data_IF_868311554521
#
_entry.id   IF_868311554521
#
_cell.length_a   1.000
_cell.length_b   1.000
_cell.length_c   1.000
_cell.angle_alpha   90.00
_cell.angle_beta   90.00
_cell.angle_gamma   90.00
#
_symmetry.space_group_name_H-M   'P 1'
#
loop_
_entity.id
_entity.type
_entity.pdbx_description
1 polymer ?
#
# COMPACT_ATOMS: atom_id res chain seq x y z
N UNK A 1 10.15 -10.88 -8.17
CA UNK A 1 10.07 -9.39 -7.52
C UNK A 1 9.42 -8.47 -8.67
N UNK A 2 8.52 -7.57 -8.36
CA UNK A 2 7.80 -6.78 -8.96
C UNK A 2 8.42 -5.69 -9.98
N UNK A 3 9.76 -5.22 -9.24
CA UNK A 3 10.87 -4.63 -10.10
C UNK A 3 11.36 -4.87 -10.95
N UNK A 4 11.75 -6.31 -11.02
CA UNK A 4 12.11 -7.21 -11.87
C UNK A 4 11.13 -7.44 -13.27
N UNK A 5 9.98 -7.49 -12.63
CA UNK A 5 9.28 -7.28 -14.25
C UNK A 5 9.24 -5.88 -14.64
N UNK A 6 9.17 -5.16 -13.55
CA UNK A 6 8.89 -3.83 -14.09
C UNK A 6 10.34 -3.77 -15.04
N UNK A 7 11.03 -3.97 -14.73
CA UNK A 7 12.23 -3.50 -16.11
C UNK A 7 12.04 -4.48 -17.25
N UNK A 8 11.73 -5.66 -17.02
CA UNK A 8 11.17 -6.68 -18.24
C UNK A 8 10.18 -5.39 -19.36
N UNK A 9 9.06 -4.97 -17.92
CA UNK A 9 8.31 -4.35 -19.19
C UNK A 9 8.73 -2.88 -19.71
N UNK A 10 9.77 -2.62 -18.83
CA UNK A 10 10.68 -1.24 -19.49
C UNK A 10 10.93 -1.32 -21.09
N UNK A 11 11.92 -2.49 -21.01
CA UNK A 11 12.41 -2.95 -22.33
C UNK A 11 11.70 -3.46 -23.32
N UNK A 12 10.26 -4.20 -22.89
CA UNK A 12 8.91 -4.15 -23.89
C UNK A 12 8.24 -2.81 -24.57
N UNK A 13 8.37 -1.84 -23.86
CA UNK A 13 7.92 -0.49 -23.57
C UNK A 13 8.84 0.06 -25.23
N UNK A 14 10.28 -0.36 -24.87
CA UNK A 14 10.90 0.30 -26.05
C UNK A 14 10.95 -0.59 -27.30
N UNK A 15 10.76 -1.47 -27.16
CA UNK A 15 10.75 -2.53 -28.41
C UNK A 15 9.39 -1.61 -29.17
N UNK A 16 8.32 -1.98 -28.39
CA UNK A 16 7.09 -2.02 -29.14
C UNK A 16 7.22 0.04 -29.68
N UNK A 17 7.41 0.62 -29.05
CA UNK A 17 7.91 2.00 -29.48
C UNK A 17 8.87 2.47 -30.87
N UNK A 18 9.81 1.68 -30.45
CA UNK A 18 10.82 1.22 -31.86
C UNK A 18 9.94 0.60 -33.20
N UNK A 19 8.71 -0.12 -33.28
CA UNK A 19 8.22 -0.51 -33.88
C UNK A 19 6.58 0.54 -34.47
N UNK A 20 6.83 1.46 -33.79
CA UNK A 20 5.55 2.35 -34.14
C UNK A 20 4.18 1.67 -33.34
N UNK A 21 3.96 0.81 -32.43
CA UNK A 21 3.06 0.09 -31.75
C UNK A 21 2.62 0.66 -30.41
N UNK A 22 1.81 2.11 -31.43
CA UNK A 22 1.45 2.47 -29.78
C UNK A 22 0.41 2.21 -28.87
N UNK A 23 -0.77 1.11 -29.47
CA UNK A 23 -2.04 0.64 -28.39
C UNK A 23 -0.87 -0.13 -27.24
N UNK A 24 -0.21 -0.95 -27.90
CA UNK A 24 0.64 -1.70 -27.04
C UNK A 24 1.75 -0.91 -26.19
N UNK A 25 2.03 0.00 -26.42
CA UNK A 25 2.88 1.08 -25.56
C UNK A 25 2.13 1.36 -24.66
N UNK A 26 0.73 2.13 -25.06
CA UNK A 26 -0.01 2.30 -23.61
C UNK A 26 -0.95 1.42 -22.70
N UNK A 27 -1.02 0.09 -22.99
CA UNK A 27 -1.20 -1.31 -22.48
C UNK A 27 -0.36 -1.10 -21.41
N UNK A 28 1.44 -1.42 -22.18
CA UNK A 28 2.15 -1.75 -20.63
C UNK A 28 3.04 -0.33 -20.28
N UNK A 29 2.44 0.54 -21.18
CA UNK A 29 2.62 1.90 -19.55
C UNK A 29 1.57 1.64 -18.73
N UNK A 30 0.01 1.68 -18.91
CA UNK A 30 -1.13 1.01 -17.82
C UNK A 30 -0.51 -0.17 -17.18
N UNK A 31 -0.07 -1.05 -17.47
CA UNK A 31 0.52 -1.70 -16.95
C UNK A 31 1.78 -1.29 -15.47
N UNK A 32 2.93 -0.53 -15.92
CA UNK A 32 3.92 -0.11 -15.52
C UNK A 32 3.28 0.78 -14.10
N UNK A 33 2.42 1.73 -14.39
CA UNK A 33 1.54 2.22 -13.60
C UNK A 33 0.69 1.21 -12.34
N UNK A 34 0.44 0.28 -12.92
CA UNK A 34 -0.29 -0.47 -11.81
C UNK A 34 0.85 -1.12 -10.63
N UNK A 35 1.76 -1.40 -11.00
CA UNK A 35 2.50 -2.29 -10.68
C UNK A 35 3.66 -1.53 -9.72
N UNK A 36 3.72 0.09 -10.34
CA UNK A 36 3.98 1.01 -9.06
C UNK A 36 3.26 1.57 -8.27
N UNK A 37 1.96 1.87 -7.83
CA UNK A 37 0.94 1.81 -6.92
C UNK A 37 0.69 0.75 -6.23
N UNK A 38 0.99 -0.51 -6.78
CA UNK A 38 0.92 -1.74 -5.81
C UNK A 38 2.22 -1.25 -5.20
N UNK A 39 3.05 -1.82 -6.10
CA UNK A 39 4.99 -1.49 -4.59
C UNK A 39 4.80 -0.22 -3.71
N UNK A 40 3.96 0.99 -3.92
CA UNK A 40 3.62 2.44 -2.84
C UNK A 40 3.15 1.88 -2.14
N UNK A 41 2.21 0.75 -2.23
CA UNK A 41 0.95 -0.22 -1.29
C UNK A 41 1.68 -0.27 -0.23
N UNK A 42 2.40 -1.60 -0.71
CA UNK A 42 3.09 -2.37 -0.05
C UNK A 42 3.94 -1.72 0.93
N UNK A 43 4.98 -0.77 0.27
CA UNK A 43 5.75 0.30 1.19
C UNK A 43 4.89 1.01 2.20
N UNK A 44 4.10 1.65 2.35
CA UNK A 44 2.76 1.93 2.91
C UNK A 44 2.74 0.88 4.13
N UNK A 45 2.26 -0.05 3.67
CA UNK A 45 1.82 -0.94 4.57
C UNK A 45 2.95 -1.39 5.23
N UNK A 46 3.91 -1.64 4.70
CA UNK A 46 5.32 -1.81 5.41
C UNK A 46 5.73 -0.88 6.59
N UNK A 47 5.60 0.65 6.18
CA UNK A 47 5.88 1.26 7.55
C UNK A 47 4.45 1.45 8.84
N UNK A 48 3.11 1.44 8.32
CA UNK A 48 2.40 0.71 9.29
C UNK A 48 2.41 -0.39 10.11
N UNK A 49 3.31 -1.65 9.56
CA UNK A 49 3.38 -2.64 10.48
C UNK A 49 4.73 -1.97 11.44
N UNK A 50 5.78 -1.24 10.88
CA UNK A 50 6.45 -0.84 11.67
C UNK A 50 6.15 -0.05 12.80
N UNK A 51 4.89 0.36 12.62
CA UNK A 51 4.08 1.42 13.34
C UNK A 51 3.83 1.06 14.54
N UNK A 52 3.18 -0.40 14.20
CA UNK A 52 2.54 -1.28 15.35
C UNK A 52 3.65 -2.05 16.19
N UNK A 53 4.74 -2.38 15.49
CA UNK A 53 5.77 -3.02 15.83
C UNK A 53 6.28 -2.26 16.81
N UNK A 54 6.48 -0.84 16.87
CA UNK A 54 7.15 -0.14 17.53
C UNK A 54 6.19 0.62 18.84
N UNK A 55 4.98 0.47 18.64
CA UNK A 55 3.83 0.70 19.39
C UNK A 55 3.68 -0.91 20.67
N UNK A 56 4.29 -1.85 20.30
CA UNK A 56 3.92 -3.04 20.80
C UNK A 56 5.29 -3.01 22.07
N UNK A 57 6.45 -2.70 21.56
CA UNK A 57 7.68 -2.86 21.94
C UNK A 57 7.56 -1.62 22.87
N UNK A 58 6.61 -0.13 22.87
CA UNK A 58 6.52 0.76 23.96
C UNK A 58 5.61 0.47 24.69
N UNK A 59 4.42 -0.70 24.63
CA UNK A 59 3.58 -1.40 25.82
C UNK A 59 4.47 -2.69 26.53
N UNK A 60 5.20 -3.10 25.61
CA UNK A 60 6.27 -4.02 26.95
C UNK A 60 6.90 -3.31 27.80
N UNK A 61 7.30 -2.32 27.64
CA UNK A 61 8.38 -1.31 28.45
C UNK A 61 7.41 -0.68 29.58
N UNK A 62 6.33 0.15 29.32
CA UNK A 62 5.55 0.36 30.03
C UNK A 62 4.65 -0.39 31.60
N UNK A 63 4.91 -2.17 30.64
CA UNK A 63 4.05 -3.18 31.49
C UNK A 63 5.37 -3.83 32.26
N UNK A 64 6.64 -3.47 31.99
CA UNK A 64 7.28 -3.82 33.02
C UNK A 64 7.76 -2.65 33.98
N UNK A 65 7.53 -1.58 33.61
CA UNK A 65 7.74 -0.14 34.61
C UNK A 65 5.93 -0.09 35.82
N UNK A 66 5.43 -0.03 34.63
CA UNK A 66 4.15 0.85 35.40
C UNK A 66 3.26 -1.13 35.98
N UNK A 67 3.28 -2.17 35.22
CA UNK A 67 2.62 -3.05 35.61
C UNK A 67 1.35 -3.43 35.02
N UNK A 68 0.92 -2.25 33.80
CA UNK A 68 -0.34 -2.44 33.08
C UNK A 68 -0.07 -1.81 31.73
N UNK A 69 -0.67 -2.12 31.08
CA UNK A 69 -1.14 -1.99 29.40
C UNK A 69 -1.68 -0.44 29.28
N UNK A 70 -1.47 0.14 28.57
CA UNK A 70 -2.14 1.36 27.55
C UNK A 70 -2.56 1.70 26.19
N UNK A 71 -3.50 2.51 26.49
CA UNK A 71 -4.01 2.47 25.13
C UNK A 71 -3.20 3.50 24.16
N UNK A 72 -3.18 3.13 22.50
CA UNK A 72 -2.59 3.78 21.68
C UNK A 72 -3.40 4.15 20.63
N UNK A 73 -3.92 5.01 20.34
CA UNK A 73 -4.16 5.71 19.54
C UNK A 73 -3.49 5.80 18.03
N UNK A 74 -2.06 5.87 18.00
CA UNK A 74 -1.18 5.53 17.15
C UNK A 74 -1.37 4.08 16.19
N UNK A 75 -1.25 3.33 17.59
CA UNK A 75 -1.44 1.49 16.99
C UNK A 75 -2.41 1.45 16.24
N UNK A 76 -3.87 1.70 16.73
CA UNK A 76 -5.03 2.12 16.28
C UNK A 76 -5.21 2.28 14.92
N UNK A 77 -4.46 3.63 14.42
CA UNK A 77 -4.89 3.96 13.40
C UNK A 77 -3.60 3.06 12.34
N UNK A 78 -3.14 2.94 12.71
CA UNK A 78 -1.64 1.60 12.07
C UNK A 78 -2.83 0.74 11.24
N UNK A 79 -3.05 -0.36 12.67
CA UNK A 79 -3.76 -1.48 12.52
C UNK A 79 -5.40 -0.84 11.51
N UNK A 80 -6.02 -0.05 11.65
CA UNK A 80 -6.98 0.39 10.64
C UNK A 80 -6.40 -0.21 9.05
N UNK A 81 -5.11 0.88 9.02
CA UNK A 81 -4.54 1.13 7.71
C UNK A 81 -4.44 -0.74 7.03
N UNK A 82 -3.98 -1.53 8.06
CA UNK A 82 -3.34 -2.86 8.11
C UNK A 82 -4.58 -3.47 7.73
N UNK A 83 -5.79 -3.61 8.26
CA UNK A 83 -6.79 -4.50 7.92
C UNK A 83 -7.68 -4.27 6.86
N UNK A 84 -6.88 -2.92 5.56
CA UNK A 84 -7.24 -2.96 4.12
C UNK A 84 -6.98 -3.40 3.14
N UNK A 85 -5.57 -4.31 3.64
CA UNK A 85 -4.21 -4.88 2.60
C UNK A 85 -5.16 -6.21 2.18
N UNK A 86 -5.41 -6.62 1.54
CA UNK A 86 -5.81 -7.96 0.96
C UNK A 86 -5.70 -9.53 1.68
N UNK A 87 -3.87 -9.58 1.28
CA UNK A 87 -2.92 -10.41 1.92
C UNK A 87 -3.06 -10.67 2.95
N UNK A 88 -3.32 -9.83 3.84
CA UNK A 88 -2.94 -9.52 5.54
C UNK A 88 -4.31 -9.55 6.37
N UNK A 89 -5.45 -8.98 5.80
CA UNK A 89 -6.75 -8.73 6.31
C UNK A 89 -6.60 -9.54 7.59
N UNK A 90 -6.94 -10.51 7.10
CA UNK A 90 -7.57 -12.00 7.86
C UNK A 90 -6.27 -11.97 9.62
N UNK A 91 -5.21 -11.64 9.33
CA UNK A 91 -4.82 -12.07 10.34
C UNK A 91 -4.80 -10.65 10.99
N UNK A 92 -4.49 -9.05 10.14
CA UNK A 92 -4.66 -8.20 11.20
C UNK A 92 -6.14 -7.90 11.52
N UNK A 93 -6.96 -8.09 11.38
CA UNK A 93 -8.51 -8.21 11.62
C UNK A 93 -8.34 -9.02 13.02
N UNK A 94 -7.90 -10.01 13.11
CA UNK A 94 -7.51 -10.89 13.86
C UNK A 94 -6.88 -10.43 15.29
N UNK A 95 -5.61 -9.85 14.87
CA UNK A 95 -4.89 -9.18 15.84
C UNK A 95 -5.53 -8.22 16.30
N UNK A 96 -6.07 -6.96 15.73
CA UNK A 96 -6.88 -6.11 16.06
C UNK A 96 -8.15 -6.93 17.01
N UNK A 97 -8.53 -7.50 16.81
CA UNK A 97 -9.39 -8.11 18.07
C UNK A 97 -8.53 -8.15 19.21
N UNK A 98 -7.62 -9.09 19.03
CA UNK A 98 -7.13 -9.08 20.48
C UNK A 98 -6.12 -8.02 21.18
N UNK A 99 -5.74 -7.23 20.45
CA UNK A 99 -5.27 -5.81 20.93
C UNK A 99 -6.59 -5.37 21.87
N UNK A 100 -8.00 -5.20 21.01
CA UNK A 100 -8.89 -4.54 21.79
C UNK A 100 -8.93 -5.22 23.02
N UNK A 101 -9.15 -6.45 23.17
CA UNK A 101 -9.22 -7.65 24.50
C UNK A 101 -8.18 -6.57 25.36
N UNK A 102 -7.04 -6.85 25.24
CA UNK A 102 -5.92 -5.88 25.75
C UNK A 102 -5.79 -4.69 26.12
N UNK A 103 -6.95 -3.95 25.64
CA UNK A 103 -7.20 -2.90 26.02
C UNK A 103 -6.60 -2.01 25.77
N UNK A 104 -5.28 -2.04 24.33
CA UNK A 104 -4.79 -1.98 23.89
C UNK A 104 -5.30 -0.69 22.78
N UNK A 105 -6.15 -0.54 21.81
CA UNK A 105 -6.91 -0.01 21.50
C UNK A 105 -8.19 -0.25 21.50
N UNK A 106 -9.02 0.81 21.10
CA UNK A 106 -10.19 1.09 21.41
C UNK A 106 -11.43 0.21 20.39
N UNK A 107 -12.61 0.41 20.67
CA UNK A 107 -13.41 -0.25 19.25
C UNK A 107 -13.42 0.31 18.57
N UNK A 108 -12.87 -0.40 16.96
CA UNK A 108 -13.01 0.73 15.29
C UNK A 108 -13.84 0.57 14.72
N UNK A 109 -14.74 2.03 14.94
CA UNK A 109 -15.85 1.85 14.22
C UNK A 109 -15.61 1.58 12.69
N UNK A 110 -16.17 0.73 12.36
CA UNK A 110 -15.51 0.13 11.27
C UNK A 110 -15.91 0.65 9.76
N UNK A 111 -15.41 2.50 9.60
CA UNK A 111 -16.53 3.28 8.39
C UNK A 111 -15.49 2.70 7.30
N UNK A 112 -16.27 2.01 7.00
CA UNK A 112 -16.04 1.06 5.27
C UNK A 112 -16.28 2.16 4.31
N UNK A 113 -16.14 3.43 4.34
CA UNK A 113 -16.43 4.28 3.31
C UNK A 113 -15.21 5.23 2.64
N UNK A 114 -13.87 4.53 2.94
CA UNK A 114 -12.91 5.15 1.83
C UNK A 114 -12.25 4.40 0.87
N UNK A 115 -12.72 2.82 1.16
CA UNK A 115 -12.30 2.39 -0.02
C UNK A 115 -13.05 2.41 -1.82
N UNK A 116 -14.05 3.53 -1.83
CA UNK A 116 -14.48 3.68 -3.38
C UNK A 116 -14.15 5.18 -3.88
N UNK A 117 -13.12 5.83 -2.96
CA UNK A 117 -12.66 6.72 -3.86
C UNK A 117 -11.33 6.64 -4.84
N UNK A 118 -10.55 5.48 -3.68
CA UNK A 118 -9.58 4.56 -4.61
C UNK A 118 -9.69 4.41 -6.29
N UNK A 119 -10.89 3.93 -6.58
CA UNK A 119 -11.17 3.47 -7.59
C UNK A 119 -11.98 4.95 -8.88
N UNK A 120 -12.27 5.86 -8.75
CA UNK A 120 -12.94 6.80 -9.34
C UNK A 120 -12.11 7.75 -9.78
N UNK A 121 -10.92 8.36 -8.90
CA UNK A 121 -9.85 9.25 -9.16
C UNK A 121 -8.90 8.26 -11.01
N UNK A 122 -9.37 7.06 -11.02
CA UNK A 122 -8.09 6.41 -12.30
C UNK A 122 -7.70 6.54 -13.30
N UNK A 123 -9.31 7.55 -14.01
CA UNK A 123 -9.07 7.42 -15.47
C UNK A 123 -8.73 9.08 -16.50
N UNK A 124 -9.03 10.29 -15.77
CA UNK A 124 -8.29 11.55 -16.12
C UNK A 124 -7.06 11.56 -16.17
N UNK A 125 -6.67 11.23 -14.50
CA UNK A 125 -5.14 11.34 -14.47
C UNK A 125 -4.29 10.47 -15.03
N UNK A 126 -5.05 9.24 -15.54
CA UNK A 126 -4.23 7.71 -15.84
C UNK A 126 -3.35 8.46 -17.57
N UNK A 127 -3.97 9.12 -18.25
CA UNK A 127 -3.89 9.39 -19.71
C UNK A 127 -2.27 10.18 -19.55
N UNK A 128 -2.41 11.37 -18.87
CA UNK A 128 -0.81 12.43 -18.75
C UNK A 128 -0.35 11.60 -18.09
N UNK A 129 -0.13 10.54 -16.90
CA UNK A 129 0.68 9.53 -16.51
C UNK A 129 1.35 8.61 -17.39
N UNK A 130 0.37 8.67 -18.25
CA UNK A 130 0.86 7.32 -19.29
C UNK A 130 1.45 8.01 -20.30
N UNK A 131 1.57 9.50 -20.85
CA UNK A 131 2.44 10.52 -21.81
C UNK A 131 3.20 10.32 -21.33
N UNK A 132 3.75 11.22 -19.85
CA UNK A 132 4.78 10.87 -19.34
C UNK A 132 5.99 9.72 -19.45
N UNK A 133 5.36 8.59 -18.83
CA UNK A 133 6.37 7.33 -18.26
C UNK A 133 6.46 6.96 -20.10
N UNK A 134 5.84 7.09 -20.79
CA UNK A 134 6.43 6.57 -22.24
C UNK A 134 7.49 8.06 -22.58
N UNK A 135 7.39 9.17 -22.53
CA UNK A 135 8.31 10.15 -22.76
C UNK A 135 9.83 9.84 -22.08
N UNK A 136 9.77 9.13 -20.65
CA UNK A 136 10.49 9.10 -19.70
C UNK A 136 11.41 7.43 -20.27
N UNK A 137 10.37 6.64 -20.73
CA UNK A 137 11.08 5.18 -21.52
C UNK A 137 11.03 5.71 -22.60
N UNK A 138 11.08 6.48 -23.74
CA UNK A 138 11.25 6.14 -24.97
C UNK A 138 12.34 7.65 -25.43
N UNK A 139 12.32 8.81 -24.88
CA UNK A 139 13.06 10.06 -24.81
C UNK A 139 14.55 9.75 -24.15
N UNK A 140 14.44 9.46 -23.33
CA UNK A 140 15.44 8.52 -22.18
C UNK A 140 16.97 8.00 -23.05
#
# INVERSE_FOLDING_TARGET
>A
DIQREEEKVKRSIKDAAKKGQKDVCVILAKELIRSRKAVSKLYASKAHMNSVLMGMKNQLAVLRVAGSLQKSTEVMKAMQNLVKIPEIQATMRELSKEMMKAGIIEEMLEDTFESLEDQEEMEEEAEMEIDKILFEITAG
#
